data_IF_359626145147
#
_entry.id   IF_359626145147
#
_cell.length_a   1.000
_cell.length_b   1.000
_cell.length_c   1.000
_cell.angle_alpha   90.00
_cell.angle_beta   90.00
_cell.angle_gamma   90.00
#
_symmetry.space_group_name_H-M   'P 1'
#
loop_
_entity.id
_entity.type
_entity.pdbx_description
1 polymer ?
#
# COMPACT_ATOMS: atom_id res chain seq x y z
N UNK A 1 11.64 7.38 -14.00
CA UNK A 1 10.59 8.29 -12.79
C UNK A 1 11.28 9.02 -12.13
N UNK A 2 12.02 9.18 -10.91
CA UNK A 2 12.65 9.99 -10.05
C UNK A 2 13.41 10.55 -10.59
N UNK A 3 14.64 10.09 -11.47
CA UNK A 3 15.23 10.76 -12.19
C UNK A 3 14.85 11.60 -13.28
N UNK A 4 13.85 11.14 -13.54
CA UNK A 4 13.23 12.13 -14.45
C UNK A 4 12.86 13.37 -13.88
N UNK A 5 11.78 13.64 -13.20
CA UNK A 5 11.38 14.28 -12.19
C UNK A 5 12.38 15.10 -11.66
N UNK A 6 13.51 14.52 -11.27
CA UNK A 6 15.13 15.50 -10.70
C UNK A 6 15.19 16.11 -11.68
N UNK A 7 15.78 15.72 -12.32
CA UNK A 7 16.10 17.08 -13.92
C UNK A 7 15.45 17.52 -14.91
N UNK A 8 13.72 17.85 -14.25
CA UNK A 8 12.88 18.61 -14.66
C UNK A 8 12.45 18.33 -16.47
N UNK A 9 12.51 16.78 -16.47
CA UNK A 9 11.72 16.35 -17.63
C UNK A 9 10.65 16.15 -17.69
N UNK A 10 10.10 15.80 -15.90
CA UNK A 10 8.29 16.22 -16.12
C UNK A 10 8.32 17.02 -14.97
N UNK A 11 6.87 17.44 -15.23
CA UNK A 11 6.94 18.58 -14.02
C UNK A 11 5.89 18.16 -12.84
N UNK A 12 5.05 17.16 -13.43
CA UNK A 12 4.28 16.08 -12.16
C UNK A 12 5.03 14.65 -12.10
N UNK A 13 4.80 13.72 -11.19
CA UNK A 13 5.30 12.29 -10.73
C UNK A 13 4.27 11.93 -9.96
N UNK A 14 3.27 10.98 -10.08
CA UNK A 14 2.87 9.94 -9.33
C UNK A 14 3.66 8.99 -9.00
N UNK A 15 3.92 9.03 -7.77
CA UNK A 15 5.25 7.76 -7.16
C UNK A 15 4.61 7.58 -5.84
N UNK A 16 5.38 6.37 -5.10
CA UNK A 16 4.97 5.92 -3.98
C UNK A 16 6.26 6.25 -2.71
N UNK A 17 5.64 6.31 -1.54
CA UNK A 17 6.70 5.98 -0.08
C UNK A 17 7.76 5.15 -0.15
N UNK A 18 8.76 5.10 0.20
CA UNK A 18 9.18 6.76 1.19
C UNK A 18 9.76 7.53 -0.25
N UNK A 19 10.25 7.32 -1.62
CA UNK A 19 10.94 8.24 -2.30
C UNK A 19 10.20 9.92 -2.56
N UNK A 20 8.90 9.78 -2.38
CA UNK A 20 8.06 10.74 -2.69
C UNK A 20 8.83 12.04 -1.12
N UNK A 21 8.49 11.01 -0.16
CA UNK A 21 9.53 11.23 1.37
C UNK A 21 10.83 12.78 0.98
N UNK A 22 11.38 11.15 -0.01
CA UNK A 22 13.10 11.89 0.14
C UNK A 22 12.62 13.24 -0.89
N UNK A 23 12.12 13.17 -2.26
CA UNK A 23 11.71 14.20 -2.69
C UNK A 23 11.63 15.59 -2.21
N UNK A 24 10.25 15.24 -1.43
CA UNK A 24 9.87 16.38 -0.58
C UNK A 24 11.29 16.74 0.33
N UNK A 25 11.66 15.87 1.34
CA UNK A 25 12.94 16.62 1.98
C UNK A 25 14.47 16.84 1.32
N UNK A 26 14.47 16.71 0.68
CA UNK A 26 15.65 16.27 -0.57
C UNK A 26 16.06 17.79 -1.43
N UNK A 27 14.90 18.02 -2.40
CA UNK A 27 14.39 18.64 -3.74
C UNK A 27 13.15 19.62 -3.87
N UNK A 28 12.97 20.06 -3.01
CA UNK A 28 11.97 21.11 -2.62
C UNK A 28 10.69 20.25 -3.59
N UNK A 29 10.06 19.39 -3.76
CA UNK A 29 9.15 18.86 -4.14
C UNK A 29 7.79 19.29 -3.45
N UNK A 30 6.77 19.58 -4.01
CA UNK A 30 5.83 19.75 -3.32
C UNK A 30 4.69 18.93 -3.93
N UNK A 31 3.78 18.16 -2.45
CA UNK A 31 2.59 17.13 -2.38
C UNK A 31 1.53 17.96 -2.82
N UNK A 32 1.19 17.60 -4.22
CA UNK A 32 -0.04 18.11 -4.47
C UNK A 32 -1.09 17.38 -3.83
N UNK A 33 -1.18 15.94 -3.78
CA UNK A 33 -2.89 15.07 -3.28
C UNK A 33 -1.75 13.75 -3.24
N UNK A 34 -2.61 12.79 -2.36
CA UNK A 34 -2.20 11.52 -2.11
C UNK A 34 -3.54 10.71 -2.50
N UNK A 35 -3.19 9.10 -2.14
CA UNK A 35 -4.76 8.20 -2.59
C UNK A 35 -5.40 8.76 -1.09
N UNK A 36 -5.47 9.30 0.13
CA UNK A 36 -6.43 8.95 0.84
C UNK A 36 -7.29 10.62 0.30
N UNK A 37 -6.89 11.68 -0.02
CA UNK A 37 -7.27 12.71 -0.19
C UNK A 37 -7.85 12.72 -1.49
N UNK A 38 -7.86 11.40 -2.41
CA UNK A 38 -8.08 11.62 -4.17
C UNK A 38 -9.46 10.69 -3.63
N UNK A 39 -9.24 9.64 -2.91
CA UNK A 39 -10.22 8.44 -3.15
C UNK A 39 -10.74 8.48 -1.38
N UNK A 40 -10.28 7.69 -0.89
CA UNK A 40 -10.32 7.28 0.91
C UNK A 40 -9.03 7.02 1.83
N UNK A 41 -8.77 7.14 2.79
CA UNK A 41 -8.24 7.29 3.99
C UNK A 41 -8.04 5.29 3.87
N UNK A 42 -9.04 4.81 3.23
CA UNK A 42 -8.90 2.97 3.62
C UNK A 42 -8.83 2.56 2.23
N UNK A 43 -8.46 3.33 1.31
CA UNK A 43 -8.47 3.08 -0.38
C UNK A 43 -7.14 2.31 -0.55
N UNK A 44 -7.09 0.56 -0.81
CA UNK A 44 -5.89 -0.02 -0.83
C UNK A 44 -4.83 0.54 -1.67
N UNK A 45 -3.18 0.71 -1.24
CA UNK A 45 -2.72 1.21 -2.24
C UNK A 45 -1.50 -0.23 -2.48
N UNK A 46 -1.69 -1.20 -2.19
CA UNK A 46 -0.75 -2.10 -2.53
C UNK A 46 -1.76 -3.60 -2.04
N UNK A 47 -2.22 -4.63 -2.90
CA UNK A 47 -2.78 -5.78 -2.33
C UNK A 47 -1.82 -6.93 -2.70
N UNK A 48 -2.30 -7.80 -1.59
CA UNK A 48 -1.72 -9.38 -1.06
C UNK A 48 -2.18 -10.27 -2.28
N UNK A 49 -1.82 -11.11 -3.00
CA UNK A 49 -1.96 -11.76 -3.72
C UNK A 49 -1.63 -13.08 -3.38
N UNK A 50 -2.19 -14.46 -3.72
CA UNK A 50 -1.06 -15.81 -3.44
C UNK A 50 -2.37 -16.35 -4.88
N UNK A 51 -1.29 -17.31 -5.44
CA UNK A 51 -1.84 -18.32 -6.33
C UNK A 51 -3.04 -19.42 -5.60
N UNK A 52 -4.27 -19.62 -6.37
CA UNK A 52 -5.37 -20.47 -5.76
C UNK A 52 -4.53 -21.91 -5.59
N UNK A 53 -4.20 -22.21 -5.91
CA UNK A 53 -3.63 -23.71 -5.86
C UNK A 53 -3.17 -23.50 -4.43
N UNK A 54 -2.38 -22.40 -3.88
CA UNK A 54 -1.75 -21.84 -2.69
C UNK A 54 -2.62 -22.22 -1.85
N UNK A 55 -3.71 -21.56 -1.85
CA UNK A 55 -4.94 -20.92 -1.24
C UNK A 55 -5.82 -22.25 -0.93
N UNK A 56 -5.98 -22.79 -1.75
CA UNK A 56 -6.75 -24.25 -2.09
C UNK A 56 -6.32 -25.13 -1.21
N UNK A 57 -4.61 -25.58 -1.57
CA UNK A 57 -3.88 -26.90 -1.18
C UNK A 57 -3.49 -26.52 0.13
N UNK A 58 -3.13 -25.03 0.46
CA UNK A 58 -2.12 -25.10 1.86
C UNK A 58 -2.64 -23.92 2.76
N UNK A 59 -4.29 -23.47 2.93
CA UNK A 59 -4.61 -22.26 3.66
C UNK A 59 -4.22 -22.19 5.15
N UNK A 60 -3.38 -23.40 5.11
CA UNK A 60 -3.16 -23.03 7.00
C UNK A 60 -1.93 -21.83 6.62
N UNK A 61 -1.00 -22.31 5.49
CA UNK A 61 0.07 -21.32 5.23
C UNK A 61 -0.01 -20.04 4.83
N UNK A 62 -0.95 -19.66 3.80
CA UNK A 62 -1.75 -18.35 3.44
C UNK A 62 -1.96 -17.77 4.13
N UNK A 63 -2.55 -18.27 5.64
CA UNK A 63 -3.15 -17.64 7.29
C UNK A 63 -2.17 -17.08 7.85
N UNK A 64 -1.12 -18.15 8.24
CA UNK A 64 0.12 -17.92 8.63
C UNK A 64 1.14 -16.61 8.27
N UNK A 65 1.03 -16.76 7.03
CA UNK A 65 1.59 -15.50 6.45
C UNK A 65 0.67 -14.39 6.58
N UNK A 66 -0.50 -14.74 6.73
CA UNK A 66 -1.16 -12.74 6.56
C UNK A 66 -1.36 -12.87 7.91
N UNK A 67 -0.84 -13.42 9.32
CA UNK A 67 -1.04 -13.00 10.72
C UNK A 67 0.43 -12.09 10.80
N UNK A 68 1.53 -12.87 9.80
CA UNK A 68 2.84 -12.11 10.25
C UNK A 68 2.62 -10.98 9.65
N UNK A 69 1.96 -10.07 8.44
CA UNK A 69 1.78 -9.21 7.47
C UNK A 69 1.16 -8.31 8.76
N UNK A 70 -0.14 -8.85 9.41
CA UNK A 70 -1.09 -8.19 10.25
C UNK A 70 -0.32 -7.31 11.23
N UNK A 71 0.63 -8.43 11.94
CA UNK A 71 2.11 -7.93 12.80
C UNK A 71 2.65 -6.84 12.13
N UNK A 72 3.43 -7.22 11.43
CA UNK A 72 3.87 -6.09 10.77
C UNK A 72 3.50 -4.44 10.40
N UNK A 73 1.78 -4.64 10.58
CA UNK A 73 1.06 -2.84 9.96
C UNK A 73 0.84 -2.86 11.69
N UNK A 74 0.48 -3.81 12.54
CA UNK A 74 0.56 -3.06 13.99
C UNK A 74 1.95 -3.14 14.35
N UNK A 75 3.03 -3.25 13.94
CA UNK A 75 4.43 -3.20 14.42
C UNK A 75 4.38 -1.19 14.20
N UNK A 76 4.48 -1.27 12.47
CA UNK A 76 4.60 0.32 11.99
C UNK A 76 3.84 1.42 12.55
N UNK A 77 2.27 0.48 12.85
CA UNK A 77 1.35 1.38 13.39
C UNK A 77 1.74 2.14 14.96
N UNK A 78 2.23 1.09 16.08
CA UNK A 78 2.58 1.20 17.19
C UNK A 78 3.94 1.98 17.02
N UNK A 79 4.84 1.25 16.41
CA UNK A 79 6.31 1.91 16.87
C UNK A 79 6.98 1.94 15.57
N UNK A 80 6.66 3.13 14.82
CA UNK A 80 7.58 3.01 13.44
C UNK A 80 8.91 3.00 13.86
N UNK A 81 9.33 3.72 14.89
CA UNK A 81 11.30 3.94 14.82
C UNK A 81 11.62 2.71 15.49
N UNK A 82 10.91 1.24 15.84
CA UNK A 82 11.33 0.09 15.62
C UNK A 82 11.39 -0.86 14.66
N UNK A 83 9.98 -0.76 13.29
CA UNK A 83 9.80 -1.26 12.49
C UNK A 83 11.26 -0.68 11.33
N UNK A 84 11.36 1.10 11.33
CA UNK A 84 12.64 1.43 10.74
C UNK A 84 14.33 0.82 11.18
N UNK A 85 13.94 0.97 12.51
CA UNK A 85 15.31 -0.05 13.06
C UNK A 85 15.81 -1.64 12.38
N UNK A 86 14.66 -1.97 12.32
CA UNK A 86 14.31 -3.32 11.83
C UNK A 86 14.87 -2.95 10.32
N UNK A 87 14.24 -2.64 9.42
CA UNK A 87 14.36 -2.42 7.98
C UNK A 87 15.49 -2.04 7.83
N UNK A 88 16.42 -1.62 8.90
CA UNK A 88 17.83 -0.83 8.27
C UNK A 88 18.87 -2.00 8.44
N UNK A 89 18.12 -3.16 9.04
CA UNK A 89 19.21 -4.25 8.96
C UNK A 89 19.19 -5.00 7.59
N UNK A 90 18.45 -5.13 6.61
CA UNK A 90 18.41 -5.15 4.77
C UNK A 90 18.73 -3.80 4.01
N UNK A 91 18.43 -4.49 2.93
CA UNK A 91 18.81 -3.07 1.76
C UNK A 91 17.62 -3.27 0.78
N UNK A 92 16.38 -3.13 1.89
CA UNK A 92 15.44 -3.05 1.39
C UNK A 92 14.25 -1.85 0.53
N UNK A 93 15.16 -0.55 1.25
CA UNK A 93 14.77 0.56 1.29
C UNK A 93 16.53 1.47 0.31
N UNK A 94 16.47 2.20 -0.09
CA UNK A 94 17.58 2.95 -0.51
C UNK A 94 17.51 4.39 -0.13
N UNK A 95 16.92 4.61 0.74
CA UNK A 95 16.82 6.19 1.28
C UNK A 95 17.52 6.24 2.84
N UNK A 96 17.42 7.29 3.38
CA UNK A 96 18.35 7.16 4.57
C UNK A 96 17.56 7.06 5.57
N UNK A 97 16.98 6.71 7.04
CA UNK A 97 16.29 6.22 8.33
C UNK A 97 15.71 7.12 8.29
N UNK A 98 15.82 8.45 8.34
CA UNK A 98 15.32 9.44 9.08
C UNK A 98 13.94 9.59 7.68
N UNK A 99 14.26 9.42 6.68
CA UNK A 99 13.65 9.48 5.35
C UNK A 99 12.28 8.55 5.44
N UNK A 100 12.63 7.41 5.77
CA UNK A 100 11.95 5.99 6.20
C UNK A 100 10.61 5.96 6.96
N UNK A 101 11.81 6.76 8.14
CA UNK A 101 10.51 6.89 9.67
C UNK A 101 9.37 8.13 9.31
N UNK A 102 10.33 9.30 8.73
CA UNK A 102 8.92 10.51 8.20
C UNK A 102 8.27 9.91 7.06
N UNK A 103 8.25 8.79 6.09
CA UNK A 103 7.26 8.28 5.48
C UNK A 103 6.28 7.36 6.09
N UNK A 104 6.80 6.38 6.99
CA UNK A 104 5.86 6.03 8.49
C UNK A 104 4.79 7.19 8.95
N UNK A 105 5.36 7.30 9.31
CA UNK A 105 4.71 8.94 10.81
C UNK A 105 3.83 9.44 9.39
N UNK A 106 3.98 9.59 8.17
CA UNK A 106 2.90 10.93 7.38
C UNK A 106 1.99 9.72 6.39
N UNK A 107 2.29 8.02 6.73
CA UNK A 107 1.02 7.40 5.81
C UNK A 107 -0.30 7.55 6.60
N UNK A 108 -1.63 7.30 6.02
CA UNK A 108 -2.91 7.44 6.37
C UNK A 108 -2.66 6.25 7.66
N UNK A 109 -3.06 6.71 8.95
CA UNK A 109 -3.35 5.35 9.62
C UNK A 109 -4.65 5.47 10.01
N UNK A 110 -4.55 3.76 10.32
CA UNK A 110 -3.76 2.96 11.00
C UNK A 110 -3.79 2.43 9.15
N UNK A 111 -2.51 1.85 8.96
CA UNK A 111 -1.92 0.75 7.92
C UNK A 111 -2.95 -0.60 8.60
N UNK A 112 -4.11 -0.93 7.47
CA UNK A 112 -5.27 -1.86 7.92
C UNK A 112 -4.98 -2.80 6.24
N UNK A 113 -5.23 -4.22 6.99
CA UNK A 113 -5.72 -5.30 5.82
C UNK A 113 -7.22 -5.43 5.58
N UNK A 114 -7.64 -4.19 5.92
CA UNK A 114 -8.91 -4.42 5.95
C UNK A 114 -9.59 -3.36 4.76
N UNK A 115 -10.05 -3.81 3.31
CA UNK A 115 -9.96 -2.76 2.47
C UNK A 115 -11.47 -1.61 2.36
N UNK A 116 -10.96 -0.75 1.65
CA UNK A 116 -12.43 -0.47 1.47
C UNK A 116 -13.16 -0.59 0.10
N UNK A 117 -14.00 -1.57 -0.04
CA UNK A 117 -14.22 -2.20 -0.74
C UNK A 117 -15.28 -1.59 -1.59
N UNK A 118 -15.92 -0.07 -1.07
CA UNK A 118 -16.91 0.99 -2.12
C UNK A 118 -15.62 1.66 -2.55
N UNK A 119 -14.52 2.06 -2.32
CA UNK A 119 -13.82 2.76 -3.45
C UNK A 119 -13.25 1.97 -4.26
N UNK A 120 -13.00 0.64 -4.07
CA UNK A 120 -12.34 -0.35 -5.02
C UNK A 120 -13.54 -0.48 -6.30
N UNK A 121 -14.82 -0.78 -5.47
CA UNK A 121 -16.20 -0.69 -6.66
C UNK A 121 -16.20 0.80 -7.41
N UNK A 122 -15.40 1.79 -6.71
CA UNK A 122 -15.78 2.85 -7.65
C UNK A 122 -14.26 2.54 -8.61
N UNK A 123 -13.17 2.62 -8.32
CA UNK A 123 -12.06 2.00 -9.63
C UNK A 123 -12.43 0.94 -10.12
N UNK A 124 -13.08 -0.25 -9.95
CA UNK A 124 -13.63 -1.49 -11.12
C UNK A 124 -14.69 0.06 -11.91
N UNK A 125 -15.60 0.65 -11.53
CA UNK A 125 -16.44 0.77 -12.45
C UNK A 125 -15.87 2.07 -12.75
N UNK A 126 -14.80 3.29 -12.82
CA UNK A 126 -14.39 3.79 -13.74
C UNK A 126 -13.10 3.33 -15.04
N UNK A 127 -12.57 2.15 -14.50
CA UNK A 127 -12.10 1.02 -14.98
C UNK A 127 -13.05 0.26 -16.36
N UNK A 128 -13.94 -0.06 -15.68
CA UNK A 128 -15.31 -0.36 -16.71
C UNK A 128 -15.83 0.51 -18.17
N UNK A 129 -16.12 1.98 -17.44
CA UNK A 129 -16.27 2.80 -18.75
C UNK A 129 -14.63 3.19 -19.14
N UNK A 130 -14.31 3.40 -18.88
CA UNK A 130 -12.25 3.17 -19.58
C UNK A 130 -12.36 2.07 -20.65
N UNK A 131 -13.00 1.31 -20.61
CA UNK A 131 -12.83 -0.07 -21.69
C UNK A 131 -12.11 -1.26 -20.95
N UNK A 132 -10.91 -0.81 -20.26
CA UNK A 132 -9.66 -1.22 -18.99
C UNK A 132 -10.16 -2.84 -18.87
N UNK A 133 -11.44 -2.93 -17.80
CA UNK A 133 -12.44 -4.31 -17.43
C UNK A 133 -13.39 -4.87 -18.24
N UNK A 134 -13.97 -5.72 -18.88
CA UNK A 134 -14.47 -6.67 -19.13
C UNK A 134 -15.36 -7.24 -18.76
N UNK A 135 -16.83 -7.31 -18.93
CA UNK A 135 -17.65 -8.29 -17.95
C UNK A 135 -18.03 -6.95 -16.50
N UNK A 136 -18.75 -8.01 -16.02
CA UNK A 136 -19.97 -8.15 -15.01
C UNK A 136 -18.68 -8.45 -13.81
N UNK A 137 -17.66 -7.37 -13.22
CA UNK A 137 -16.57 -7.83 -12.21
C UNK A 137 -17.24 -6.80 -10.76
N UNK A 138 -17.06 -7.44 -9.96
CA UNK A 138 -17.35 -6.96 -8.14
C UNK A 138 -16.41 -6.67 -7.83
N UNK A 139 -15.96 -5.81 -6.92
CA UNK A 139 -15.14 -5.34 -6.12
C UNK A 139 -14.93 -6.80 -5.24
N UNK A 140 -16.28 -7.18 -4.97
CA UNK A 140 -16.70 -8.08 -4.06
C UNK A 140 -15.97 -9.55 -4.41
N UNK A 141 -15.70 -10.04 -5.52
CA UNK A 141 -15.53 -10.75 -6.31
C UNK A 141 -13.57 -11.09 -6.05
N UNK A 142 -12.94 -9.92 -5.93
CA UNK A 142 -11.51 -9.13 -5.98
C UNK A 142 -10.66 -9.51 -4.55
N UNK A 143 -11.60 -9.64 -3.75
CA UNK A 143 -11.07 -10.09 -2.19
C UNK A 143 -11.47 -11.04 -1.18
N UNK A 144 -10.68 -11.72 -0.84
CA UNK A 144 -10.64 -13.00 0.40
C UNK A 144 -11.34 -12.25 1.53
N UNK A 145 -12.50 -11.72 1.45
CA UNK A 145 -12.79 -11.11 3.07
C UNK A 145 -12.47 -11.80 4.30
N UNK A 146 -13.64 -12.87 4.17
CA UNK A 146 -13.47 -14.12 4.98
C UNK A 146 -12.10 -13.89 5.43
N UNK A 147 -11.13 -14.43 5.04
CA UNK A 147 -10.10 -14.83 5.59
C UNK A 147 -8.97 -13.46 6.51
N UNK A 148 -9.30 -12.65 5.99
CA UNK A 148 -8.92 -11.23 7.00
C UNK A 148 -9.83 -11.50 8.35
N UNK A 149 -11.17 -11.01 8.14
CA UNK A 149 -11.72 -11.25 9.06
C UNK A 149 -11.91 -12.11 10.04
N UNK A 150 -10.89 -13.62 9.97
CA UNK A 150 -10.81 -14.89 10.99
C UNK A 150 -9.49 -14.43 11.23
N UNK A 151 -8.59 -13.30 10.95
CA UNK A 151 -7.76 -13.06 11.97
C UNK A 151 -7.90 -12.13 13.20
N UNK A 152 -8.47 -11.44 12.53
CA UNK A 152 -8.80 -9.86 13.39
C UNK A 152 -9.55 -10.43 14.69
N UNK A 153 -10.25 -11.67 14.91
CA UNK A 153 -10.57 -12.46 16.17
C UNK A 153 -9.84 -13.49 16.93
#
# INVERSE_FOLDING_TARGET
MVEAFRSGQVDILSHIKPYTTEMVATKGATVLTNNAQAWTPHTPNTVVSVLDSTLTGRPQVVHAFLKGLVCGGDLINRSPEKAVQLLQKGSYFRVAPTVLLASFKSAPEPISFVPDVNAVQSVVTDLTKLGYIKGNVSAKDIFRLDMIESIGK
#
